data_IF_379626206281
#
_entry.id   IF_379626206281
#
_cell.length_a   1.000
_cell.length_b   1.000
_cell.length_c   1.000
_cell.angle_alpha   90.00
_cell.angle_beta   90.00
_cell.angle_gamma   90.00
#
_symmetry.space_group_name_H-M   'P 1'
#
loop_
_entity.id
_entity.type
_entity.pdbx_description
1 polymer ?
#
# COMPACT_ATOMS: atom_id res chain seq x y z
N UNK A 1 3.94 19.56 -4.09
CA UNK A 1 3.81 18.94 -2.41
C UNK A 1 2.75 17.84 -3.19
N UNK A 2 2.03 17.19 -1.84
CA UNK A 2 1.24 16.16 -1.44
C UNK A 2 -0.20 16.69 -1.90
N UNK A 3 -0.61 16.25 -3.19
CA UNK A 3 -2.54 16.63 -3.09
C UNK A 3 -2.97 15.89 -2.97
N UNK A 4 -3.03 16.14 -0.96
CA UNK A 4 -4.10 15.00 -0.84
C UNK A 4 -4.56 15.90 0.99
N UNK A 5 -5.72 15.64 1.15
CA UNK A 5 -5.95 16.41 2.55
C UNK A 5 -5.85 14.83 3.76
N UNK A 6 -5.95 13.42 3.19
CA UNK A 6 -5.59 12.22 3.88
C UNK A 6 -4.57 11.12 3.44
N UNK A 7 -3.25 10.64 4.07
CA UNK A 7 -2.94 9.65 3.67
C UNK A 7 -3.18 8.15 4.30
N UNK A 8 -3.44 7.55 3.24
CA UNK A 8 -3.51 5.66 3.83
C UNK A 8 -2.49 4.71 2.95
N UNK A 9 -1.63 4.60 4.21
CA UNK A 9 -0.38 3.96 3.89
C UNK A 9 -0.86 2.27 4.23
N UNK A 10 -0.90 1.63 3.05
CA UNK A 10 -1.33 -0.02 3.81
C UNK A 10 0.14 -0.85 3.84
N UNK A 11 -0.47 -1.40 5.24
CA UNK A 11 0.51 -2.40 5.37
C UNK A 11 0.81 -2.62 6.92
N UNK A 12 1.82 -3.20 7.24
CA UNK A 12 1.66 -4.02 9.18
C UNK A 12 2.51 -3.25 9.70
N UNK A 13 1.74 -2.95 11.27
CA UNK A 13 2.18 -2.52 11.79
C UNK A 13 3.86 -2.26 12.34
N UNK A 14 4.17 -3.59 12.26
CA UNK A 14 5.35 -3.89 12.52
C UNK A 14 6.51 -4.05 11.21
N UNK A 15 6.15 -3.69 10.22
CA UNK A 15 6.48 -3.54 8.98
C UNK A 15 7.60 -1.83 9.46
N UNK A 16 8.81 -1.76 9.14
CA UNK A 16 10.05 -0.73 9.12
C UNK A 16 9.42 0.65 7.94
N UNK A 17 9.35 -0.23 6.61
CA UNK A 17 9.18 0.45 5.61
C UNK A 17 7.77 1.14 5.72
N UNK A 18 6.81 0.29 6.10
CA UNK A 18 5.11 0.68 6.01
C UNK A 18 5.48 2.33 7.02
N UNK A 19 5.83 1.85 8.32
CA UNK A 19 6.12 2.56 8.89
C UNK A 19 6.71 4.72 8.72
N UNK A 20 7.59 3.95 7.80
CA UNK A 20 8.25 5.20 7.57
C UNK A 20 8.09 6.15 6.19
N UNK A 21 6.84 5.00 5.83
CA UNK A 21 6.06 5.92 4.45
C UNK A 21 5.09 7.06 5.63
N UNK A 22 4.76 6.47 6.60
CA UNK A 22 3.49 7.06 7.40
C UNK A 22 4.30 8.20 7.96
N UNK A 23 5.35 7.86 8.73
CA UNK A 23 5.97 9.51 9.27
C UNK A 23 6.17 10.36 8.13
N UNK A 24 6.79 9.66 7.13
CA UNK A 24 7.21 10.73 5.33
C UNK A 24 5.74 11.61 5.07
N UNK A 25 4.51 10.61 5.65
CA UNK A 25 3.08 11.49 5.22
C UNK A 25 2.56 12.51 5.93
N UNK A 26 2.76 12.48 7.41
CA UNK A 26 3.06 12.87 8.56
C UNK A 26 3.84 14.44 8.32
N UNK A 27 5.48 14.43 8.12
CA UNK A 27 5.91 15.00 7.95
C UNK A 27 5.88 15.90 7.03
N UNK A 28 4.80 16.01 5.80
CA UNK A 28 4.16 16.90 4.99
C UNK A 28 2.81 17.90 5.74
N UNK A 29 2.65 17.65 7.01
CA UNK A 29 1.91 18.28 7.42
C UNK A 29 0.03 18.11 7.22
N UNK A 30 0.01 16.31 6.77
CA UNK A 30 -0.94 16.12 6.05
C UNK A 30 -1.27 14.80 7.24
N UNK A 31 -2.80 14.68 7.84
CA UNK A 31 -3.04 13.28 8.62
C UNK A 31 -2.97 11.94 7.85
N UNK A 32 -1.77 11.25 8.15
CA UNK A 32 -1.96 9.84 7.87
C UNK A 32 -2.10 8.62 8.57
N UNK A 33 -2.69 7.37 8.00
CA UNK A 33 -3.22 6.47 8.58
C UNK A 33 -2.85 5.09 8.20
N UNK A 34 -1.86 4.23 9.03
CA UNK A 34 -1.68 3.24 8.71
C UNK A 34 -2.37 1.79 9.06
N UNK A 35 -2.84 1.33 7.84
CA UNK A 35 -3.84 0.43 7.83
C UNK A 35 -3.44 -0.90 7.50
N UNK A 36 -4.00 -2.44 7.93
CA UNK A 36 -3.46 -3.42 7.43
C UNK A 36 -5.16 -3.66 6.52
N UNK A 37 -5.82 -3.38 6.14
CA UNK A 37 -6.61 -3.52 5.52
C UNK A 37 -7.97 -2.18 5.70
N UNK A 38 -9.32 -2.35 5.27
CA UNK A 38 -10.41 -1.50 4.58
C UNK A 38 -11.52 -1.42 6.41
N UNK A 39 -11.07 -2.90 7.16
CA UNK A 39 -11.85 -3.24 8.38
C UNK A 39 -10.90 -1.88 8.99
N UNK A 40 -10.15 -1.20 9.17
CA UNK A 40 -8.99 -0.52 10.06
C UNK A 40 -10.01 1.09 9.63
N UNK A 41 -10.44 1.19 8.07
CA UNK A 41 -10.73 2.40 8.10
C UNK A 41 -12.14 3.09 8.88
N UNK A 42 -11.84 4.26 9.76
CA UNK A 42 -12.98 4.64 10.15
C UNK A 42 -13.32 6.16 9.90
N UNK A 43 -14.62 5.96 9.86
CA UNK A 43 -15.69 7.05 8.74
C UNK A 43 -15.22 8.28 9.58
N UNK A 44 -14.66 8.94 10.26
CA UNK A 44 -14.25 9.89 10.61
C UNK A 44 -13.13 10.64 10.15
N UNK A 45 -12.28 9.49 9.86
CA UNK A 45 -10.96 10.49 9.05
C UNK A 45 -11.07 10.73 7.69
N UNK A 46 -12.25 10.70 7.28
CA UNK A 46 -13.10 10.88 5.92
C UNK A 46 -13.70 12.46 6.29
N UNK A 47 -14.13 12.88 7.41
CA UNK A 47 -15.02 14.44 7.52
C UNK A 47 -14.06 15.31 6.95
N UNK A 48 -14.37 15.99 5.68
CA UNK A 48 -13.82 17.09 5.47
C UNK A 48 -12.73 16.80 4.44
N UNK A 49 -12.45 15.43 3.90
CA UNK A 49 -11.05 15.41 3.28
C UNK A 49 -12.63 15.02 1.98
N UNK A 50 -11.69 15.68 0.66
CA UNK A 50 -11.69 16.08 -0.98
C UNK A 50 -11.00 14.74 -1.30
N UNK A 51 -9.89 14.93 -0.87
CA UNK A 51 -8.60 13.62 -1.50
C UNK A 51 -8.08 13.07 -0.66
N UNK A 52 -8.06 11.67 -1.09
CA UNK A 52 -7.16 10.22 0.13
C UNK A 52 -6.05 10.09 -1.02
N UNK A 53 -4.75 9.84 -0.49
CA UNK A 53 -4.12 9.60 -1.42
C UNK A 53 -3.66 8.03 -0.85
N UNK A 54 -3.81 6.84 -1.25
CA UNK A 54 -3.64 5.32 -0.95
C UNK A 54 -2.01 5.21 -1.90
N UNK A 55 -1.44 4.88 -0.41
CA UNK A 55 0.09 4.33 -0.88
C UNK A 55 -0.07 2.69 -0.16
N UNK A 56 1.07 1.72 -0.38
CA UNK A 56 1.38 0.67 0.44
C UNK A 56 2.96 0.26 0.66
N UNK A 57 3.06 -0.26 1.38
CA UNK A 57 4.93 -0.75 1.39
C UNK A 57 4.90 -2.00 0.75
N UNK A 58 5.89 -2.33 0.38
CA UNK A 58 6.66 -3.02 -0.19
C UNK A 58 6.13 -4.53 0.10
N UNK A 59 5.42 -4.91 1.33
CA UNK A 59 4.76 -6.44 1.68
C UNK A 59 3.16 -6.12 1.60
N UNK A 60 2.45 -5.12 0.62
CA UNK A 60 1.39 -5.46 1.00
C UNK A 60 0.53 -5.51 -0.34
N UNK A 61 -0.17 -6.71 -0.16
CA UNK A 61 -1.07 -7.24 -1.54
C UNK A 61 -1.39 -6.41 -2.18
N UNK A 62 -1.75 -6.85 -3.50
CA UNK A 62 -2.50 -5.82 -4.46
C UNK A 62 -3.98 -6.41 -4.18
N UNK A 63 -4.62 -6.93 -3.91
CA UNK A 63 -5.85 -7.56 -3.39
C UNK A 63 -6.12 -7.14 -2.16
N UNK A 64 -5.41 -6.19 -1.45
CA UNK A 64 -5.92 -5.67 0.06
C UNK A 64 -6.18 -4.11 -0.78
N UNK A 65 -5.06 -3.85 -1.24
CA UNK A 65 -5.45 -2.41 -1.87
C UNK A 65 -6.12 -2.39 -2.82
N UNK A 66 -6.76 -3.13 -3.36
CA UNK A 66 -7.72 -2.81 -4.10
C UNK A 66 -9.30 -2.86 -3.36
N UNK A 67 -9.33 -3.96 -2.23
CA UNK A 67 -10.28 -3.82 -1.38
C UNK A 67 -10.37 -2.63 -0.73
N UNK A 68 -9.92 -1.93 -0.34
CA UNK A 68 -9.46 -0.13 -0.32
C UNK A 68 -10.12 0.25 -0.72
N UNK A 69 -9.70 0.22 -1.90
CA UNK A 69 -10.32 1.09 -3.24
C UNK A 69 -11.60 1.00 -3.45
N UNK A 70 -12.22 0.12 -3.51
CA UNK A 70 -13.51 -0.77 -3.36
C UNK A 70 -14.46 0.19 -2.22
N UNK A 71 -13.67 -0.34 -1.33
CA UNK A 71 -14.49 0.45 0.00
C UNK A 71 -14.63 2.00 0.14
N UNK A 72 -13.62 2.77 -0.70
CA UNK A 72 -13.73 3.95 -0.54
C UNK A 72 -14.74 4.76 -1.87
N UNK A 73 -14.62 3.97 -2.79
CA UNK A 73 -15.69 3.87 -4.22
C UNK A 73 -17.30 3.89 -3.36
N UNK A 74 -17.51 2.28 -2.66
CA UNK A 74 -18.79 2.09 -2.07
C UNK A 74 -19.39 3.14 -1.37
N UNK A 75 -18.06 3.48 -0.35
CA UNK A 75 -19.27 4.15 0.87
C UNK A 75 -19.19 5.67 0.63
N UNK A 76 -18.05 6.10 -0.39
CA UNK A 76 -18.23 7.86 -0.48
C UNK A 76 -17.82 8.20 -1.85
N UNK A 77 -18.34 7.02 -2.66
CA UNK A 77 -18.69 7.17 -4.40
C UNK A 77 -17.52 7.80 -5.30
N UNK A 78 -16.40 7.81 -4.33
CA UNK A 78 -14.74 8.05 -5.02
C UNK A 78 -14.30 7.45 -6.40
N UNK A 79 -13.66 8.11 -6.83
CA UNK A 79 -13.18 7.93 -8.09
C UNK A 79 -11.66 7.76 -8.32
N UNK A 80 -11.21 6.42 -8.32
CA UNK A 80 -9.68 6.18 -8.43
C UNK A 80 -8.78 6.63 -9.57
N UNK A 81 -7.32 7.66 -9.20
CA UNK A 81 -6.50 8.21 -10.49
C UNK A 81 -5.61 7.26 -9.37
N UNK A 82 -5.02 6.82 -10.48
CA UNK A 82 -3.61 6.02 -10.41
C UNK A 82 -2.18 6.61 -11.06
N UNK A 83 -1.46 7.39 -10.48
CA UNK A 83 -0.35 7.81 -10.49
C UNK A 83 1.11 7.68 -10.53
N UNK A 84 1.28 7.06 -11.64
CA UNK A 84 3.22 6.76 -11.50
C UNK A 84 4.36 7.44 -11.52
N UNK A 85 4.62 7.69 -10.53
CA UNK A 85 5.83 8.51 -10.49
C UNK A 85 6.87 8.26 -10.89
N UNK A 86 7.43 6.84 -10.64
CA UNK A 86 8.83 6.42 -11.02
C UNK A 86 8.50 4.94 -11.21
N UNK A 87 8.94 4.26 -12.40
CA UNK A 87 9.27 2.74 -12.63
C UNK A 87 10.25 2.47 -12.35
N UNK A 88 10.38 1.04 -11.45
CA UNK A 88 11.24 0.63 -10.63
C UNK A 88 11.28 -0.83 -11.39
N UNK A 89 12.43 -1.73 -11.89
CA UNK A 89 12.51 -2.99 -12.30
C UNK A 89 13.76 -3.11 -11.62
N UNK A 90 13.18 -4.29 -10.71
CA UNK A 90 14.46 -5.37 -9.87
C UNK A 90 14.32 -6.40 -9.60
N UNK A 91 15.22 -7.06 -10.15
CA UNK A 91 15.40 -8.88 -9.98
C UNK A 91 16.31 -9.55 -9.42
N UNK A 92 15.40 -10.28 -8.34
CA UNK A 92 16.22 -10.99 -7.69
C UNK A 92 16.62 -12.14 -8.23
N UNK A 93 17.52 -12.39 -8.91
CA UNK A 93 17.53 -14.08 -9.52
C UNK A 93 17.88 -15.17 -8.06
N UNK A 94 17.28 -16.38 -8.36
CA UNK A 94 17.18 -17.29 -6.78
C UNK A 94 18.94 -17.69 -7.13
N UNK A 95 19.98 -17.55 -5.69
CA UNK A 95 21.01 -18.13 -5.44
C UNK A 95 21.30 -19.80 -6.18
N UNK A 96 22.04 -19.63 -6.76
CA UNK A 96 22.45 -21.30 -7.56
C UNK A 96 21.91 -22.22 -7.06
N UNK A 97 22.48 -22.44 -5.55
CA UNK A 97 22.18 -23.17 -4.31
C UNK A 97 20.82 -23.42 -4.03
N UNK A 98 19.41 -22.91 -3.94
CA UNK A 98 18.64 -23.15 -3.68
C UNK A 98 17.80 -23.28 -5.30
N UNK A 99 18.24 -23.24 -6.44
CA UNK A 99 17.62 -23.66 -7.59
C UNK A 99 17.87 -24.94 -7.64
N UNK A 100 18.83 -25.91 -7.30
CA UNK A 100 18.85 -27.06 -7.06
C UNK A 100 17.70 -28.07 -6.31
N UNK A 101 17.25 -27.53 -5.59
CA UNK A 101 16.26 -27.62 -4.05
C UNK A 101 15.03 -27.61 -4.90
N UNK A 102 14.48 -26.74 -5.68
CA UNK A 102 13.41 -26.46 -6.08
C UNK A 102 13.12 -26.98 -7.72
N UNK A 103 13.97 -27.32 -8.41
CA UNK A 103 14.59 -28.12 -9.46
C UNK A 103 14.36 -30.05 -9.34
N UNK A 104 13.95 -30.22 -8.24
CA UNK A 104 14.24 -31.80 -7.59
C UNK A 104 13.00 -32.59 -7.85
N UNK A 105 11.79 -31.84 -8.46
CA UNK A 105 10.42 -32.88 -8.37
C UNK A 105 9.86 -33.37 -10.05
N UNK A 106 10.92 -33.26 -11.24
CA UNK A 106 10.44 -33.71 -12.11
C UNK A 106 11.70 -34.78 -13.18
N UNK A 107 11.62 -36.14 -12.89
CA UNK A 107 12.22 -37.21 -12.81
C UNK A 107 12.27 -38.54 -12.43
N UNK A 108 10.89 -39.30 -12.28
CA UNK A 108 10.88 -40.63 -12.64
C UNK A 108 9.66 -41.04 -13.04
#
# INVERSE_FOLDING_TARGET
>A
AVEADLVLVLGSQNSSNSQRLRELAEETGRPAQLIDGPNDMQEDWFIGVETVLVTAGASAPESVVQQCLDFLHDRFGATVEVRTIRKEEVHFSLPRELRQVVGGEQGN
#
